data_IF_962324976881
#
_entry.id   IF_962324976881
#
_cell.length_a   1.000
_cell.length_b   1.000
_cell.length_c   1.000
_cell.angle_alpha   90.00
_cell.angle_beta   90.00
_cell.angle_gamma   90.00
#
_symmetry.space_group_name_H-M   'P 1'
#
loop_
_entity.id
_entity.type
_entity.pdbx_description
1 polymer ?
#
# COMPACT_ATOMS: atom_id res chain seq x y z
N UNK A 1 -18.37 -29.29 28.92
CA UNK A 1 -18.44 -29.42 27.21
C UNK A 1 -19.34 -28.15 26.53
N UNK A 2 -20.59 -27.76 27.16
CA UNK A 2 -21.25 -26.54 26.83
C UNK A 2 -20.36 -25.61 26.50
N UNK A 3 -19.40 -25.38 27.52
CA UNK A 3 -18.78 -24.21 27.86
C UNK A 3 -17.41 -24.29 26.81
N UNK A 4 -16.68 -24.98 26.29
CA UNK A 4 -16.10 -25.45 25.28
C UNK A 4 -16.67 -24.71 23.68
N UNK A 5 -17.66 -25.13 23.73
CA UNK A 5 -18.98 -24.77 22.44
C UNK A 5 -19.20 -23.53 22.45
N UNK A 6 -19.46 -22.61 23.76
CA UNK A 6 -19.81 -21.31 23.83
C UNK A 6 -18.16 -20.31 23.72
N UNK A 7 -17.21 -20.96 24.05
CA UNK A 7 -16.01 -20.15 23.92
C UNK A 7 -15.38 -20.17 22.37
N UNK A 8 -15.57 -21.77 21.70
CA UNK A 8 -15.07 -21.50 20.13
C UNK A 8 -16.17 -20.64 18.91
N UNK A 9 -17.47 -20.72 19.56
CA UNK A 9 -18.48 -19.31 18.81
C UNK A 9 -17.94 -17.93 19.27
N UNK A 10 -17.59 -17.79 20.37
CA UNK A 10 -17.24 -16.02 20.35
C UNK A 10 -15.67 -16.33 19.86
N UNK A 11 -15.29 -16.51 20.07
CA UNK A 11 -14.31 -16.70 19.12
C UNK A 11 -13.99 -16.90 17.77
N UNK A 12 -14.75 -17.49 17.10
CA UNK A 12 -15.32 -17.22 15.66
C UNK A 12 -15.74 -15.71 15.23
N UNK A 13 -16.65 -15.13 16.10
CA UNK A 13 -17.32 -13.99 16.28
C UNK A 13 -16.25 -13.10 15.99
N UNK A 14 -15.39 -12.87 17.07
CA UNK A 14 -14.33 -11.99 16.99
C UNK A 14 -12.98 -11.85 15.92
N UNK A 15 -13.38 -13.38 15.60
CA UNK A 15 -12.27 -13.16 14.01
C UNK A 15 -12.98 -12.52 13.11
N UNK A 16 -13.74 -12.93 12.55
CA UNK A 16 -15.23 -12.07 11.70
C UNK A 16 -15.27 -10.62 11.97
N UNK A 17 -15.34 -10.15 13.04
CA UNK A 17 -15.60 -8.87 13.30
C UNK A 17 -14.10 -8.08 13.03
N UNK A 18 -13.34 -8.75 13.80
CA UNK A 18 -11.52 -8.37 13.26
C UNK A 18 -11.49 -7.83 11.97
N UNK A 19 -11.57 -9.02 11.05
CA UNK A 19 -11.73 -8.97 9.43
C UNK A 19 -12.35 -7.90 8.81
N UNK A 20 -13.65 -7.93 8.90
CA UNK A 20 -14.63 -6.87 8.39
C UNK A 20 -14.24 -5.64 8.98
N UNK A 21 -13.39 -5.29 10.58
CA UNK A 21 -13.20 -4.11 10.64
C UNK A 21 -11.71 -3.34 9.64
N UNK A 22 -10.58 -4.38 9.64
CA UNK A 22 -9.93 -4.65 8.78
C UNK A 22 -10.04 -3.92 7.34
N UNK A 23 -11.44 -5.10 6.80
CA UNK A 23 -11.21 -5.20 4.81
C UNK A 23 -12.10 -3.35 5.24
N UNK A 24 -12.66 -3.04 6.11
CA UNK A 24 -13.78 -1.78 6.27
C UNK A 24 -12.30 -0.70 6.16
N UNK A 25 -11.17 -0.67 7.17
CA UNK A 25 -10.40 0.12 7.08
C UNK A 25 -9.34 0.12 5.58
N UNK A 26 -9.62 -0.51 5.30
CA UNK A 26 -8.64 -1.13 3.84
C UNK A 26 -9.43 -0.18 2.90
N UNK A 27 -10.92 -0.40 3.11
CA UNK A 27 -11.31 -0.13 1.54
C UNK A 27 -12.21 1.53 1.72
N UNK A 28 -12.09 2.13 3.19
CA UNK A 28 -12.09 3.90 3.40
C UNK A 28 -10.86 4.16 3.69
N UNK A 29 -9.45 3.56 4.58
CA UNK A 29 -8.72 4.37 4.89
C UNK A 29 -7.47 3.95 4.01
N UNK A 30 -7.38 3.22 3.31
CA UNK A 30 -6.09 2.32 2.37
C UNK A 30 -5.02 3.46 2.15
N UNK A 31 -5.00 5.06 1.39
CA UNK A 31 -3.92 5.83 1.38
C UNK A 31 -3.58 6.31 2.72
N UNK A 32 -4.55 6.32 3.59
CA UNK A 32 -3.73 7.20 4.95
C UNK A 32 -3.70 5.80 5.78
N UNK A 33 -3.52 4.55 5.58
CA UNK A 33 -2.83 3.07 6.20
C UNK A 33 -1.85 2.72 5.83
N UNK A 34 -1.07 3.37 4.35
CA UNK A 34 0.05 2.85 4.26
C UNK A 34 1.64 2.66 4.87
N UNK A 35 1.96 3.89 6.27
CA UNK A 35 2.87 3.64 7.10
C UNK A 35 2.21 2.33 8.29
N UNK A 36 0.71 2.04 8.56
CA UNK A 36 0.49 0.97 9.01
C UNK A 36 0.56 -0.57 8.61
N UNK A 37 0.32 -0.37 7.29
CA UNK A 37 0.48 -1.84 6.86
C UNK A 37 2.05 -1.65 6.81
N UNK A 38 3.10 -0.98 6.12
CA UNK A 38 4.23 -1.15 6.41
C UNK A 38 5.03 -1.43 7.91
N UNK A 39 4.15 -0.83 8.63
CA UNK A 39 4.51 -1.38 10.42
C UNK A 39 3.92 -2.49 10.58
N UNK A 40 2.92 -3.16 10.00
CA UNK A 40 2.40 -4.61 10.00
C UNK A 40 4.01 -5.44 9.44
N UNK A 41 3.99 -5.10 8.34
CA UNK A 41 4.07 -5.86 7.64
C UNK A 41 5.87 -6.47 8.67
N UNK A 42 6.82 -4.76 8.70
CA UNK A 42 7.94 -4.84 10.13
C UNK A 42 7.60 -6.07 10.90
N UNK A 43 6.39 -5.90 11.59
CA UNK A 43 5.83 -6.53 12.68
C UNK A 43 5.71 -8.27 12.54
N UNK A 44 5.25 -8.36 11.83
CA UNK A 44 4.79 -9.69 11.09
C UNK A 44 6.45 -10.76 11.01
N UNK A 45 7.44 -9.90 9.70
CA UNK A 45 8.78 -10.61 9.63
C UNK A 45 10.12 -10.54 10.72
N UNK A 46 9.70 -9.37 11.30
CA UNK A 46 10.49 -9.07 13.02
C UNK A 46 9.61 -10.45 13.55
N UNK A 47 8.72 -10.68 14.11
CA UNK A 47 8.14 -11.81 15.16
C UNK A 47 8.56 -12.67 13.83
N UNK A 48 8.66 -13.06 12.98
CA UNK A 48 8.74 -14.98 12.43
C UNK A 48 10.35 -14.91 12.55
N UNK A 49 10.95 -13.63 11.86
CA UNK A 49 12.48 -14.40 12.31
C UNK A 49 13.20 -14.39 13.93
N UNK A 50 12.42 -13.56 14.54
CA UNK A 50 13.04 -13.42 15.70
C UNK A 50 12.76 -14.72 16.78
N UNK A 51 11.44 -15.04 16.16
CA UNK A 51 10.93 -16.40 17.16
C UNK A 51 11.75 -17.73 15.81
N UNK A 52 12.11 -17.77 14.91
CA UNK A 52 12.83 -18.55 14.68
C UNK A 52 14.51 -18.60 15.12
N UNK A 53 15.32 -17.60 15.01
CA UNK A 53 16.28 -17.78 15.43
C UNK A 53 16.61 -17.75 17.19
N UNK A 54 15.78 -17.18 17.52
CA UNK A 54 15.83 -17.03 19.02
C UNK A 54 14.93 -17.95 19.89
N UNK A 55 15.38 -19.13 20.14
CA UNK A 55 14.94 -19.80 21.17
C UNK A 55 14.64 -19.55 22.46
N UNK A 56 14.12 -18.56 22.93
CA UNK A 56 14.44 -17.88 24.39
C UNK A 56 12.66 -18.55 24.69
N UNK A 57 13.11 -18.83 26.25
CA UNK A 57 11.31 -19.28 26.69
C UNK A 57 10.43 -17.94 27.03
N UNK A 58 11.08 -16.79 26.99
CA UNK A 58 10.82 -15.24 27.35
C UNK A 58 9.66 -14.98 25.78
N UNK A 59 8.44 -15.42 25.91
CA UNK A 59 7.71 -14.80 24.42
C UNK A 59 7.62 -13.19 24.26
N UNK A 60 7.68 -12.22 25.51
CA UNK A 60 7.30 -11.24 25.84
C UNK A 60 9.17 -10.26 24.44
N UNK A 61 9.99 -10.72 24.47
CA UNK A 61 11.62 -10.54 23.66
C UNK A 61 11.22 -10.85 22.31
N UNK A 62 10.66 -11.86 21.30
CA UNK A 62 10.62 -11.38 20.30
C UNK A 62 9.34 -10.47 19.86
N UNK A 63 8.21 -10.30 21.27
CA UNK A 63 7.32 -9.62 20.78
C UNK A 63 7.80 -7.67 20.61
N UNK A 64 9.03 -7.42 21.64
CA UNK A 64 8.98 -6.52 22.20
C UNK A 64 10.25 -5.75 20.90
N UNK A 65 10.82 -6.80 20.47
CA UNK A 65 11.78 -6.58 19.17
C UNK A 65 11.03 -6.17 17.77
N UNK A 66 9.26 -7.17 17.62
CA UNK A 66 8.50 -6.85 16.37
C UNK A 66 8.01 -5.36 16.39
N UNK A 67 7.80 -4.72 17.35
CA UNK A 67 6.81 -3.79 17.76
C UNK A 67 7.99 -2.67 17.22
N UNK A 68 9.64 -2.28 17.96
CA UNK A 68 10.32 -1.85 17.72
C UNK A 68 10.78 -1.41 16.43
N UNK A 69 10.91 -3.08 15.56
CA UNK A 69 10.83 -3.04 14.12
C UNK A 69 9.87 -2.59 13.49
N UNK A 70 8.51 -2.49 13.64
CA UNK A 70 7.35 -2.37 13.02
C UNK A 70 7.19 -0.85 13.38
N UNK A 71 7.40 -0.01 14.49
CA UNK A 71 7.64 1.90 14.82
C UNK A 71 8.57 2.28 13.69
N UNK A 72 9.59 1.69 13.96
CA UNK A 72 11.07 2.19 12.79
C UNK A 72 10.60 2.03 11.91
N UNK A 73 9.84 0.48 10.91
CA UNK A 73 9.34 0.53 9.77
C UNK A 73 8.53 1.88 9.44
N UNK A 74 7.40 2.19 10.47
CA UNK A 74 6.42 3.27 9.91
C UNK A 74 6.92 4.49 9.75
N UNK A 75 8.03 5.10 10.67
CA UNK A 75 9.11 6.16 10.87
C UNK A 75 9.42 6.25 9.55
N UNK A 76 10.05 5.12 8.77
CA UNK A 76 11.11 4.44 7.55
C UNK A 76 10.26 5.23 6.92
N UNK A 77 9.12 4.44 6.38
CA UNK A 77 8.06 4.63 5.56
C UNK A 77 7.91 6.01 5.37
N UNK A 78 7.25 6.79 6.20
CA UNK A 78 6.57 8.35 6.11
C UNK A 78 7.86 8.94 5.64
N UNK A 79 9.73 8.79 5.84
CA UNK A 79 10.18 9.58 5.30
C UNK A 79 10.72 8.90 3.65
N UNK A 80 11.21 7.72 3.86
CA UNK A 80 11.58 7.09 2.53
C UNK A 80 10.56 6.86 1.00
N UNK A 81 9.25 7.04 1.47
CA UNK A 81 8.56 7.12 0.74
C UNK A 81 8.35 8.10 -0.43
N UNK A 82 8.40 9.26 0.24
CA UNK A 82 8.20 10.84 -0.60
C UNK A 82 9.51 10.74 -1.51
N UNK A 83 10.76 10.18 -0.53
CA UNK A 83 11.59 10.22 -1.74
C UNK A 83 11.72 9.22 -2.64
N UNK A 84 11.29 7.63 -2.48
CA UNK A 84 11.34 6.70 -3.16
C UNK A 84 10.27 7.21 -4.64
N UNK A 85 9.25 7.52 -3.97
CA UNK A 85 8.27 8.30 -5.49
C UNK A 85 8.81 9.55 -5.95
N UNK A 86 9.28 10.15 -5.56
CA UNK A 86 9.98 11.32 -6.28
C UNK A 86 11.13 10.85 -6.94
N UNK A 87 12.10 10.12 -6.52
CA UNK A 87 13.63 9.65 -7.27
C UNK A 87 13.24 8.91 -8.47
N UNK A 88 11.75 7.75 -8.20
CA UNK A 88 11.28 7.10 -8.97
C UNK A 88 10.58 7.20 -10.18
N UNK A 89 9.21 8.73 -9.87
CA UNK A 89 9.19 9.61 -11.12
C UNK A 89 10.54 10.01 -11.92
N UNK A 90 10.98 10.88 -11.65
CA UNK A 90 11.87 11.58 -11.85
C UNK A 90 12.97 10.52 -12.84
N UNK A 91 13.69 9.70 -12.35
CA UNK A 91 14.52 8.78 -13.41
C UNK A 91 13.57 7.97 -14.34
N UNK A 92 12.40 7.11 -14.01
CA UNK A 92 11.49 6.51 -14.95
C UNK A 92 11.57 7.79 -16.08
N UNK A 93 10.63 8.72 -16.03
CA UNK A 93 10.17 10.01 -16.61
C UNK A 93 11.57 10.38 -17.59
N UNK A 94 12.74 10.43 -16.88
CA UNK A 94 13.80 11.38 -17.12
C UNK A 94 14.80 10.19 -18.77
N UNK A 95 14.68 8.95 -18.01
CA UNK A 95 15.30 7.84 -18.97
C UNK A 95 13.93 7.44 -20.12
N UNK A 96 12.91 7.47 -19.93
CA UNK A 96 11.77 8.08 -21.05
C UNK A 96 12.07 8.88 -21.88
N UNK A 97 11.97 10.01 -21.65
CA UNK A 97 12.70 11.10 -22.51
C UNK A 97 13.83 11.00 -23.30
N UNK A 98 14.79 10.36 -22.47
CA UNK A 98 16.23 10.39 -22.86
C UNK A 98 16.56 9.28 -24.30
N UNK A 99 15.16 8.32 -23.91
CA UNK A 99 15.17 7.41 -24.85
C UNK A 99 14.63 7.64 -26.08
N UNK A 100 13.47 8.46 -25.92
CA UNK A 100 12.88 8.85 -26.89
C UNK A 100 13.47 10.42 -28.08
N UNK A 101 14.31 10.76 -27.00
CA UNK A 101 15.04 11.86 -27.61
C UNK A 101 16.46 11.48 -28.78
N UNK A 102 16.87 9.66 -28.18
CA UNK A 102 17.40 9.24 -29.24
C UNK A 102 17.29 8.70 -30.25
N UNK A 103 15.67 8.26 -29.96
CA UNK A 103 14.69 8.07 -31.10
C UNK A 103 14.59 8.83 -32.24
N UNK A 104 14.38 10.03 -31.52
CA UNK A 104 14.25 10.92 -33.09
C UNK A 104 15.69 11.72 -33.70
N UNK A 105 16.64 11.35 -32.91
CA UNK A 105 18.33 12.11 -33.17
C UNK A 105 18.80 13.03 -32.65
N UNK A 106 17.48 13.66 -31.60
CA UNK A 106 18.74 14.96 -30.81
C UNK A 106 19.40 14.45 -29.58
N UNK A 107 19.89 13.14 -29.67
CA UNK A 107 21.23 13.07 -28.53
C UNK A 107 22.02 13.19 -29.90
N UNK A 108 22.23 12.80 -30.81
CA UNK A 108 23.05 12.76 -32.25
C UNK A 108 23.48 14.01 -31.74
N UNK A 109 22.66 14.98 -32.63
CA UNK A 109 22.50 16.23 -32.87
C UNK A 109 22.78 17.26 -31.97
N UNK A 110 22.40 17.21 -30.75
CA UNK A 110 22.72 17.70 -29.38
C UNK A 110 22.65 17.36 -28.55
N UNK A 111 23.43 16.64 -27.59
CA UNK A 111 23.34 15.95 -26.38
C UNK A 111 23.08 16.73 -25.10
N UNK A 112 23.86 18.07 -25.41
CA UNK A 112 23.15 19.06 -24.60
C UNK A 112 21.48 19.20 -24.23
N UNK A 113 21.18 19.34 -25.41
CA UNK A 113 19.41 20.05 -25.37
C UNK A 113 19.11 18.22 -25.37
N UNK A 114 19.01 16.82 -25.22
CA UNK A 114 18.53 16.11 -25.19
C UNK A 114 19.02 15.78 -23.79
N UNK A 115 19.82 16.12 -22.91
CA UNK A 115 20.01 15.69 -21.30
C UNK A 115 19.04 16.67 -20.75
N UNK A 116 18.91 18.44 -21.09
CA UNK A 116 18.65 19.03 -20.71
C UNK A 116 16.74 19.05 -21.12
N UNK A 117 15.92 18.14 -22.23
CA UNK A 117 15.05 17.73 -21.89
C UNK A 117 14.66 17.06 -20.70
N UNK A 118 15.29 15.93 -21.38
CA UNK A 118 15.16 14.68 -19.70
C UNK A 118 15.20 15.34 -18.51
N UNK A 119 15.63 16.03 -18.46
CA UNK A 119 15.58 17.21 -16.96
C UNK A 119 14.74 17.22 -16.94
N UNK A 120 14.04 18.15 -17.77
CA UNK A 120 12.59 19.01 -17.48
C UNK A 120 11.42 18.11 -17.21
N UNK A 121 11.47 16.48 -18.48
CA UNK A 121 10.45 15.81 -18.19
C UNK A 121 10.57 14.76 -17.20
N UNK A 122 12.23 14.81 -16.54
CA UNK A 122 12.17 13.59 -15.04
C UNK A 122 11.47 14.93 -14.15
N UNK A 123 11.76 16.36 -13.93
CA UNK A 123 10.85 17.19 -12.79
C UNK A 123 9.42 16.95 -13.10
N UNK A 124 8.77 17.11 -14.04
CA UNK A 124 7.58 16.72 -14.49
C UNK A 124 7.21 15.48 -13.73
N UNK A 125 8.29 14.18 -14.07
CA UNK A 125 7.63 13.10 -13.77
C UNK A 125 7.61 12.82 -12.23
N UNK A 126 8.37 13.41 -11.62
CA UNK A 126 8.79 13.60 -10.38
C UNK A 126 7.47 14.22 -9.58
N UNK A 127 7.05 15.05 -10.07
CA UNK A 127 5.39 15.71 -9.63
C UNK A 127 4.59 14.77 -10.37
N UNK A 128 4.77 14.20 -11.42
CA UNK A 128 3.16 13.45 -11.66
C UNK A 128 3.31 12.13 -10.64
N UNK A 129 4.33 11.54 -10.25
CA UNK A 129 4.55 10.20 -9.65
C UNK A 129 3.72 10.14 -8.27
N UNK A 130 3.77 11.51 -7.46
CA UNK A 130 2.87 11.61 -6.57
C UNK A 130 1.57 11.32 -6.39
N UNK A 131 0.64 11.80 -8.04
CA UNK A 131 -0.56 11.59 -7.57
C UNK A 131 -0.95 10.16 -8.15
N UNK A 132 0.20 9.80 -9.14
CA UNK A 132 -0.02 7.95 -9.51
C UNK A 132 -0.15 6.90 -8.28
N UNK A 133 1.08 7.38 -7.13
CA UNK A 133 1.21 6.90 -6.14
C UNK A 133 -0.67 6.76 -5.17
N UNK A 134 -1.00 8.01 -5.27
CA UNK A 134 -2.04 8.06 -4.35
C UNK A 134 -3.04 6.61 -5.10
N UNK A 135 -3.22 7.29 -6.48
CA UNK A 135 -3.67 6.55 -6.96
C UNK A 135 -3.85 4.56 -6.60
N UNK A 136 -2.44 4.54 -7.40
CA UNK A 136 -1.81 3.27 -6.77
C UNK A 136 -2.27 2.34 -5.33
N UNK A 137 -2.31 3.31 -4.61
CA UNK A 137 -2.59 3.15 -2.85
C UNK A 137 -4.07 2.75 -2.74
N UNK A 138 -4.72 3.70 -3.51
CA UNK A 138 -6.46 3.64 -3.82
C UNK A 138 -6.88 2.11 -3.98
N UNK A 139 -6.25 2.07 -5.50
CA UNK A 139 -6.40 0.78 -6.44
C UNK A 139 -6.01 -0.28 -5.44
N UNK A 140 -4.93 -0.71 -5.04
CA UNK A 140 -4.60 -1.65 -4.19
C UNK A 140 -5.10 -2.52 -2.95
N UNK A 141 -5.49 -1.01 -2.18
CA UNK A 141 -6.27 -0.51 -0.85
C UNK A 141 -7.85 -1.37 -0.99
N UNK A 142 -8.43 -1.01 -2.09
CA UNK A 142 -9.74 -0.92 -2.48
C UNK A 142 -9.34 -2.74 -3.18
N UNK A 143 -8.98 -2.65 -3.81
CA UNK A 143 -8.56 -4.74 -4.46
C UNK A 143 -8.94 -5.65 -3.14
N UNK A 144 -7.58 -5.13 -2.18
CA UNK A 144 -7.18 -6.06 -0.99
C UNK A 144 -8.07 -5.56 -0.04
N UNK A 145 -8.78 -5.02 0.40
CA UNK A 145 -9.93 -4.48 1.08
C UNK A 145 -11.54 -5.23 0.75
N UNK A 146 -11.96 -5.48 -0.61
CA UNK A 146 -12.53 -6.07 -0.93
C UNK A 146 -12.53 -7.61 -1.37
N UNK A 147 -11.02 -8.33 -1.30
CA UNK A 147 -10.89 -9.42 -1.40
C UNK A 147 -11.14 -9.85 0.23
N UNK A 148 -10.35 -9.42 1.47
CA UNK A 148 -10.64 -9.80 2.74
C UNK A 148 -11.85 -9.57 3.46
N UNK A 149 -12.75 -8.71 2.49
CA UNK A 149 -14.06 -8.83 3.01
C UNK A 149 -15.07 -9.60 2.40
N UNK A 150 -14.63 -10.26 1.51
CA UNK A 150 -14.94 -11.68 0.88
C UNK A 150 -14.89 -12.73 1.44
N UNK A 151 -13.60 -12.73 1.45
CA UNK A 151 -13.04 -14.39 1.59
C UNK A 151 -13.74 -15.10 2.85
N UNK A 152 -14.20 -14.70 3.85
CA UNK A 152 -15.46 -15.72 5.00
C UNK A 152 -16.64 -16.07 4.29
N UNK A 153 -16.92 -15.55 3.09
CA UNK A 153 -18.18 -15.64 2.02
C UNK A 153 -18.07 -17.16 1.46
N UNK A 154 -18.48 -17.80 1.32
CA UNK A 154 -18.42 -19.02 0.29
C UNK A 154 -19.69 -18.73 -0.72
N UNK A 155 -18.74 -17.51 -1.83
CA UNK A 155 -19.81 -17.30 -2.44
C UNK A 155 -19.57 -17.95 -3.58
N UNK A 156 -20.48 -18.36 -4.58
CA UNK A 156 -19.97 -19.21 -6.03
C UNK A 156 -18.72 -18.55 -6.55
N UNK A 157 -18.52 -19.53 -7.60
CA UNK A 157 -17.44 -19.51 -8.39
C UNK A 157 -17.37 -18.10 -9.38
N UNK A 158 -18.47 -17.79 -9.96
CA UNK A 158 -19.20 -17.33 -10.81
C UNK A 158 -19.53 -15.60 -10.18
N UNK A 159 -19.94 -16.02 -9.08
CA UNK A 159 -20.50 -14.21 -8.46
C UNK A 159 -19.10 -14.32 -7.38
N UNK A 160 -18.10 -14.76 -6.64
CA UNK A 160 -16.95 -13.93 -6.10
C UNK A 160 -16.75 -12.80 -6.93
N UNK A 161 -16.05 -12.76 -8.55
CA UNK A 161 -15.47 -11.65 -8.89
C UNK A 161 -16.36 -10.71 -9.05
N UNK A 162 -17.67 -11.21 -9.41
CA UNK A 162 -18.68 -9.84 -9.69
C UNK A 162 -18.37 -8.94 -8.52
N UNK A 163 -18.98 -9.93 -7.23
CA UNK A 163 -19.27 -8.72 -6.06
C UNK A 163 -17.73 -8.19 -5.56
N UNK A 164 -16.81 -8.76 -5.75
CA UNK A 164 -15.25 -8.42 -5.69
C UNK A 164 -15.12 -7.05 -6.50
N UNK A 165 -15.13 -7.00 -7.45
CA UNK A 165 -15.35 -5.59 -8.77
C UNK A 165 -16.41 -4.76 -7.97
N UNK A 166 -17.07 -4.97 -7.44
CA UNK A 166 -18.51 -3.98 -6.76
C UNK A 166 -17.80 -3.33 -5.54
N UNK A 167 -17.45 -4.15 -4.54
CA UNK A 167 -17.15 -3.85 -3.44
C UNK A 167 -15.81 -3.07 -3.72
N UNK A 168 -14.44 -3.47 -4.59
CA UNK A 168 -14.08 -2.78 -5.14
C UNK A 168 -13.98 -1.30 -5.78
N UNK A 169 -14.80 -1.30 -6.36
CA UNK A 169 -15.42 0.27 -6.84
C UNK A 169 -15.76 1.34 -6.06
N UNK A 170 -16.87 0.42 -5.21
CA UNK A 170 -16.90 1.38 -4.08
C UNK A 170 -16.21 2.05 -3.15
N UNK A 171 -15.12 0.87 -2.82
CA UNK A 171 -14.10 1.61 -1.97
C UNK A 171 -13.31 2.81 -3.17
N UNK A 172 -12.83 2.06 -4.16
CA UNK A 172 -12.17 3.30 -5.12
C UNK A 172 -12.69 4.43 -5.19
N UNK A 173 -14.48 4.71 -5.11
CA UNK A 173 -15.27 5.47 -5.56
C UNK A 173 -15.17 6.23 -4.18
N UNK A 174 -15.22 6.07 -3.13
CA UNK A 174 -15.59 6.45 -1.60
C UNK A 174 -13.78 7.14 -1.27
N UNK A 175 -12.54 6.43 -1.52
CA UNK A 175 -11.01 6.77 -1.50
C UNK A 175 -11.15 7.83 -2.61
N UNK A 176 -11.55 7.86 -3.42
CA UNK A 176 -11.39 8.91 -4.37
C UNK A 176 -11.98 10.45 -4.45
N UNK A 177 -12.86 10.79 -3.73
CA UNK A 177 -13.74 11.24 -3.39
C UNK A 177 -13.25 12.28 -1.93
N UNK A 178 -12.72 11.37 -1.26
CA UNK A 178 -11.90 11.67 0.04
C UNK A 178 -10.55 12.40 -0.46
N UNK A 179 -9.82 11.91 -1.36
CA UNK A 179 -8.28 12.57 -2.34
C UNK A 179 -8.74 13.74 -2.55
N UNK A 180 -9.73 13.83 -3.43
CA UNK A 180 -10.49 15.76 -4.17
C UNK A 180 -10.57 16.28 -3.11
N UNK A 181 -11.48 15.91 -2.11
CA UNK A 181 -11.78 16.61 -0.69
C UNK A 181 -10.56 17.28 -0.04
N UNK A 182 -9.57 16.48 0.42
CA UNK A 182 -8.08 16.55 0.57
C UNK A 182 -7.22 17.87 0.18
N UNK A 183 -7.28 17.52 -1.39
CA UNK A 183 -6.75 18.65 -2.23
C UNK A 183 -7.79 19.73 -2.03
N UNK A 184 -8.71 20.24 -1.94
CA UNK A 184 -9.42 21.60 -2.30
C UNK A 184 -9.48 21.95 -1.06
N UNK A 185 -9.05 21.79 0.08
CA UNK A 185 -8.97 22.67 1.49
C UNK A 185 -7.54 23.18 1.46
N UNK A 186 -6.43 22.68 0.83
CA UNK A 186 -5.25 23.01 0.58
C UNK A 186 -4.60 24.19 0.20
N UNK A 187 -5.65 24.51 -1.06
CA UNK A 187 -6.23 25.59 -1.76
C UNK A 187 -6.01 26.59 -1.59
#
# INVERSE_FOLDING_TARGET
MPDQILDAINGVDAKLALQIAVAAALLMLGRRLYWLFVAGVGFVVTKHLATQHFETPEEWLPLALAVIAGLAGALFAIFLQKLAITIAGFTSAAFFAYVVAENIGLSTENPQAALLVALLVGVLGAIFSRTLFDWALILLSSLTGSWFLLDPFELEPMLYPVVLMIVAVAGISIQANMLHRDRGKRT
#
